data_IF_212465619762
#
_entry.id   IF_212465619762
#
_cell.length_a   1.000
_cell.length_b   1.000
_cell.length_c   1.000
_cell.angle_alpha   90.00
_cell.angle_beta   90.00
_cell.angle_gamma   90.00
#
_symmetry.space_group_name_H-M   'P 1'
#
loop_
_entity.id
_entity.type
_entity.pdbx_description
1 polymer ?
#
# COMPACT_ATOMS: atom_id res chain seq x y z
N UNK A 1 31.08 -9.50 9.16
CA UNK A 1 29.64 -9.90 9.88
C UNK A 1 28.34 -9.81 9.19
N UNK A 2 27.59 -10.43 8.81
CA UNK A 2 26.40 -10.27 8.20
C UNK A 2 25.64 -9.18 8.60
N UNK A 3 25.22 -8.10 7.81
CA UNK A 3 24.39 -6.90 8.08
C UNK A 3 23.52 -7.68 8.66
N UNK A 4 22.36 -7.13 9.93
CA UNK A 4 21.36 -7.26 10.44
C UNK A 4 20.63 -6.39 10.01
N UNK A 5 19.24 -6.96 9.28
CA UNK A 5 18.03 -5.44 9.09
C UNK A 5 17.08 -5.17 9.79
N UNK A 6 16.85 -4.50 10.35
CA UNK A 6 15.17 -4.51 10.75
C UNK A 6 14.27 -4.41 10.10
N UNK A 7 13.01 -5.10 9.73
CA UNK A 7 11.98 -4.95 8.96
C UNK A 7 10.45 -5.83 9.82
N UNK A 8 9.19 -5.32 9.23
CA UNK A 8 8.17 -5.58 9.79
C UNK A 8 7.34 -6.68 8.97
N UNK A 9 6.62 -7.21 9.31
CA UNK A 9 5.55 -8.24 8.73
C UNK A 9 4.26 -7.34 8.07
N UNK A 10 4.02 -5.93 7.83
CA UNK A 10 3.43 -5.09 6.82
C UNK A 10 2.22 -4.93 7.96
N UNK A 11 1.09 -5.68 8.15
CA UNK A 11 -0.59 -5.12 9.01
C UNK A 11 0.37 -4.12 10.36
N UNK A 12 -0.72 -2.72 10.54
CA UNK A 12 -0.67 -1.83 11.36
C UNK A 12 -2.26 -1.87 11.86
N UNK A 13 -2.26 -1.92 13.34
CA UNK A 13 -3.23 -1.65 13.62
C UNK A 13 -4.46 -0.18 12.87
N UNK A 14 -5.18 -0.01 12.87
CA UNK A 14 -6.40 1.31 12.39
C UNK A 14 -5.99 1.66 13.42
N UNK A 15 -5.47 3.37 13.28
CA UNK A 15 -5.71 4.40 14.30
C UNK A 15 -7.24 4.43 14.35
N UNK A 16 -7.20 4.99 15.92
CA UNK A 16 -8.54 5.64 16.85
C UNK A 16 -9.31 6.69 15.74
N UNK A 17 -10.72 6.26 15.88
CA UNK A 17 -11.60 6.78 15.03
C UNK A 17 -11.49 6.49 13.30
N UNK A 18 -10.94 5.61 13.25
CA UNK A 18 -10.97 5.26 11.71
C UNK A 18 -11.66 3.63 11.59
N UNK A 19 -13.06 3.38 10.61
CA UNK A 19 -13.63 2.26 10.56
C UNK A 19 -12.42 1.95 9.36
N UNK A 20 -13.10 0.40 9.62
CA UNK A 20 -12.40 -0.42 8.25
C UNK A 20 -13.10 -0.48 7.05
N UNK A 21 -14.86 -0.88 7.31
CA UNK A 21 -15.11 -0.66 5.98
C UNK A 21 -15.07 0.66 5.15
N UNK A 22 -15.41 1.86 5.98
CA UNK A 22 -14.47 3.09 5.46
C UNK A 22 -13.42 3.45 4.76
N UNK A 23 -12.23 2.53 5.30
CA UNK A 23 -11.13 2.82 4.54
C UNK A 23 -10.80 1.75 3.28
N UNK A 24 -11.56 0.35 3.33
CA UNK A 24 -11.66 -0.26 2.56
C UNK A 24 -12.89 0.23 1.03
N UNK A 25 -13.67 0.61 1.51
CA UNK A 25 -14.62 1.64 0.51
C UNK A 25 -13.99 2.73 0.09
N UNK A 26 -13.13 4.02 0.66
CA UNK A 26 -12.09 4.55 0.15
C UNK A 26 -10.98 3.88 -0.93
N UNK A 27 -10.36 3.02 -0.68
CA UNK A 27 -9.23 2.18 -0.95
C UNK A 27 -10.07 1.81 -2.77
N UNK A 28 -11.03 0.84 -2.66
CA UNK A 28 -11.87 0.62 -4.09
C UNK A 28 -12.41 1.46 -4.63
N UNK A 29 -12.53 3.14 -4.16
CA UNK A 29 -13.14 4.24 -4.89
C UNK A 29 -11.79 4.52 -5.46
N UNK A 30 -10.21 4.76 -4.95
CA UNK A 30 -9.13 5.00 -5.26
C UNK A 30 -8.64 4.38 -6.54
N UNK A 31 -8.96 2.85 -6.45
CA UNK A 31 -8.49 1.67 -7.48
C UNK A 31 -9.21 2.21 -8.96
N UNK A 32 -11.01 2.41 -8.70
CA UNK A 32 -11.69 2.81 -9.64
C UNK A 32 -11.44 3.91 -10.07
N UNK A 33 -11.06 4.84 -9.32
CA UNK A 33 -10.57 6.26 -9.93
C UNK A 33 -11.86 7.10 -9.84
N UNK A 34 -12.96 6.82 -8.68
CA UNK A 34 -14.35 7.12 -8.58
C UNK A 34 -13.93 8.29 -6.82
N UNK A 35 -12.79 8.08 -6.74
CA UNK A 35 -12.81 8.38 -4.92
C UNK A 35 -12.29 10.09 -4.85
N UNK A 36 -13.17 10.87 -4.39
CA UNK A 36 -13.85 12.54 -4.29
C UNK A 36 -12.04 12.71 -3.80
N UNK A 37 -11.89 13.80 -4.19
CA UNK A 37 -10.37 14.43 -3.31
C UNK A 37 -10.46 14.14 -1.84
N UNK A 38 -11.75 14.64 -1.13
CA UNK A 38 -11.25 14.67 0.52
C UNK A 38 -10.87 13.36 0.93
N UNK A 39 -11.63 11.86 0.16
CA UNK A 39 -11.42 11.04 0.90
C UNK A 39 -9.81 10.34 0.20
N UNK A 40 -9.62 10.61 -0.90
CA UNK A 40 -8.13 10.58 -1.63
C UNK A 40 -7.07 10.98 -0.63
N UNK A 41 -7.46 12.31 0.00
CA UNK A 41 -6.74 12.86 1.06
C UNK A 41 -6.90 12.30 2.54
N UNK A 42 -7.62 12.11 3.16
CA UNK A 42 -8.00 11.21 4.04
C UNK A 42 -7.16 9.99 3.73
N UNK A 43 -7.66 8.92 2.93
CA UNK A 43 -6.91 7.56 2.82
C UNK A 43 -5.33 7.95 3.01
N UNK A 44 -4.71 9.04 1.93
CA UNK A 44 -3.10 9.34 2.22
C UNK A 44 -2.55 9.87 3.57
N UNK A 45 -3.44 11.06 4.31
CA UNK A 45 -3.46 10.72 5.09
C UNK A 45 -2.97 10.00 6.22
N UNK A 46 -3.67 8.73 6.24
CA UNK A 46 -4.38 7.77 7.69
C UNK A 46 -3.04 6.86 6.94
N UNK A 47 -2.42 6.33 6.03
CA UNK A 47 -1.44 5.61 5.46
C UNK A 47 -0.19 6.29 5.87
N UNK A 48 0.28 7.77 5.56
CA UNK A 48 1.52 8.62 5.43
C UNK A 48 1.45 8.68 7.27
N UNK A 49 0.54 8.93 8.06
CA UNK A 49 0.82 9.15 9.38
C UNK A 49 1.15 7.88 10.32
N UNK A 50 0.69 6.63 9.68
CA UNK A 50 1.24 4.94 9.68
C UNK A 50 2.48 4.85 8.86
N UNK A 51 2.97 5.19 8.63
CA UNK A 51 4.33 5.17 7.68
C UNK A 51 5.33 5.62 8.14
N UNK A 52 4.93 6.81 8.23
CA UNK A 52 5.65 7.99 9.15
C UNK A 52 6.40 7.18 10.58
N UNK A 53 5.01 6.78 11.43
CA UNK A 53 5.49 5.71 12.74
C UNK A 53 6.40 4.75 12.42
N UNK A 54 6.10 4.02 11.51
CA UNK A 54 7.18 2.89 10.96
C UNK A 54 8.76 3.54 11.17
N UNK A 55 8.69 4.64 10.49
CA UNK A 55 10.68 5.23 10.07
C UNK A 55 10.82 5.39 11.40
N UNK A 56 9.70 6.26 12.55
CA UNK A 56 10.19 6.92 13.28
C UNK A 56 10.32 5.62 14.69
N UNK A 57 9.74 4.67 14.35
CA UNK A 57 10.33 3.37 15.32
C UNK A 57 11.85 2.82 15.15
N UNK A 58 12.28 3.15 13.96
CA UNK A 58 13.83 3.03 13.22
C UNK A 58 13.97 2.04 12.94
N UNK A 59 12.48 0.98 12.22
CA UNK A 59 12.92 -0.17 11.23
C UNK A 59 13.54 0.44 9.67
N UNK A 60 14.36 -0.36 9.28
CA UNK A 60 14.94 -0.14 8.21
C UNK A 60 14.77 -0.45 7.38
N UNK A 61 13.67 -1.13 7.04
CA UNK A 61 12.86 -1.91 5.81
C UNK A 61 11.45 -1.54 6.06
N UNK A 62 10.34 -0.53 6.45
CA UNK A 62 9.31 -1.16 6.70
C UNK A 62 8.45 -1.34 5.71
N UNK A 63 7.25 -2.12 5.84
CA UNK A 63 6.10 -2.80 4.82
C UNK A 63 4.99 -1.75 5.00
N UNK A 64 4.70 -1.77 3.78
CA UNK A 64 3.25 -0.73 3.60
C UNK A 64 2.34 -1.43 4.74
N UNK A 65 1.47 -0.54 5.47
CA UNK A 65 0.61 -0.20 6.18
C UNK A 65 -0.38 -1.69 6.52
N UNK A 66 -1.11 -1.98 5.31
CA UNK A 66 -1.92 -3.39 5.35
C UNK A 66 -3.35 -2.80 5.79
N UNK A 67 -3.61 -1.67 6.14
CA UNK A 67 -4.65 -1.57 6.93
C UNK A 67 -5.90 -2.53 6.19
N UNK A 68 -6.30 -2.64 4.67
CA UNK A 68 -7.04 -3.66 4.39
C UNK A 68 -7.14 -4.98 4.81
N UNK A 69 -8.47 -5.32 4.78
CA UNK A 69 -8.61 -7.14 5.15
C UNK A 69 -8.16 -7.60 3.39
N UNK A 70 -6.96 -8.03 3.52
CA UNK A 70 -6.13 -8.67 2.16
C UNK A 70 -7.28 -9.55 1.55
N UNK A 71 -7.62 -10.30 2.07
CA UNK A 71 -8.52 -11.67 1.42
C UNK A 71 -9.63 -11.52 1.06
N UNK A 72 -10.47 -10.55 1.80
CA UNK A 72 -11.53 -9.89 1.12
C UNK A 72 -11.80 -8.77 0.32
N UNK A 73 -11.14 -7.96 0.15
CA UNK A 73 -10.19 -7.18 -1.12
C UNK A 73 -10.15 -7.89 -2.27
N UNK A 74 -9.13 -8.85 -2.19
CA UNK A 74 -8.63 -9.62 -2.83
C UNK A 74 -10.08 -10.23 -4.08
N UNK A 75 -10.83 -10.98 -3.42
CA UNK A 75 -12.13 -11.53 -4.08
C UNK A 75 -13.32 -10.75 -4.27
N UNK A 76 -13.21 -9.22 -3.86
CA UNK A 76 -14.15 -8.51 -4.63
C UNK A 76 -13.57 -7.80 -5.79
N UNK A 77 -12.69 -7.81 -5.90
CA UNK A 77 -11.81 -7.16 -7.25
C UNK A 77 -11.73 -8.51 -8.53
N UNK A 78 -11.49 -9.43 -8.05
CA UNK A 78 -11.87 -10.93 -8.83
C UNK A 78 -13.52 -10.63 -9.53
N UNK A 79 -14.32 -11.09 -8.74
CA UNK A 79 -15.51 -10.76 -8.50
C UNK A 79 -16.26 -9.83 -9.47
N UNK A 80 -15.91 -8.62 -9.37
CA UNK A 80 -16.43 -7.33 -10.25
C UNK A 80 -15.12 -7.07 -11.60
N UNK A 81 -14.09 -7.26 -11.21
CA UNK A 81 -12.92 -6.93 -12.41
C UNK A 81 -11.96 -8.14 -12.98
N UNK A 82 -12.77 -8.95 -13.19
CA UNK A 82 -12.03 -10.35 -13.71
C UNK A 82 -11.70 -9.76 -15.37
N UNK A 83 -11.15 -10.83 -16.03
CA UNK A 83 -10.66 -10.92 -17.45
C UNK A 83 -12.12 -11.79 -17.77
N UNK A 84 -12.84 -11.25 -18.53
CA UNK A 84 -13.66 -12.66 -19.50
C UNK A 84 -13.21 -13.20 -19.28
N UNK A 85 -12.02 -13.53 -20.43
CA UNK A 85 -11.21 -14.86 -20.87
C UNK A 85 -10.93 -15.33 -20.06
N UNK A 86 -10.24 -15.07 -18.84
CA UNK A 86 -9.33 -15.44 -17.53
C UNK A 86 -9.89 -15.60 -16.13
N UNK A 87 -10.57 -16.34 -15.93
CA UNK A 87 -11.58 -16.08 -14.32
C UNK A 87 -10.32 -16.28 -13.53
N UNK A 88 -10.70 -15.48 -12.45
CA UNK A 88 -9.44 -15.57 -11.28
C UNK A 88 -8.28 -14.26 -11.67
N UNK A 89 -8.33 -13.86 -12.90
CA UNK A 89 -7.37 -12.24 -13.14
C UNK A 89 -8.01 -11.42 -13.48
N UNK A 90 -7.62 -10.53 -12.24
CA UNK A 90 -8.01 -9.26 -12.13
C UNK A 90 -7.13 -8.77 -13.73
N UNK A 91 -8.45 -7.65 -13.95
CA UNK A 91 -7.77 -6.52 -15.07
C UNK A 91 -6.69 -5.11 -14.92
N UNK A 92 -5.60 -5.52 -15.58
CA UNK A 92 -4.27 -4.86 -15.21
C UNK A 92 -4.16 -3.22 -14.79
N UNK A 93 -6.03 -2.67 -15.22
CA UNK A 93 -6.07 -1.34 -14.79
C UNK A 93 -6.23 -1.61 -13.18
N UNK A 94 -6.80 -2.33 -13.02
CA UNK A 94 -7.59 -2.00 -11.38
C UNK A 94 -6.29 -3.10 -10.93
N UNK A 95 -5.42 -3.64 -10.96
CA UNK A 95 -4.71 -4.54 -10.18
C UNK A 95 -3.25 -3.49 -9.29
N UNK A 96 -3.64 -2.70 -8.55
CA UNK A 96 -3.07 -1.66 -7.71
C UNK A 96 -3.67 -2.01 -6.04
N UNK A 97 -2.21 -1.40 -5.72
CA UNK A 97 -2.46 -1.70 -3.77
C UNK A 97 -2.44 0.23 -3.65
N UNK A 98 -3.74 0.52 -3.35
CA UNK A 98 -3.74 2.27 -3.43
C UNK A 98 -2.61 2.68 -1.94
N UNK A 99 -2.71 1.50 -0.87
CA UNK A 99 -1.52 2.19 -0.49
C UNK A 99 0.02 2.42 -0.59
N UNK A 100 0.41 1.60 -1.55
CA UNK A 100 1.58 2.25 -2.39
C UNK A 100 1.82 3.30 -3.05
N UNK A 101 0.34 3.71 -3.43
CA UNK A 101 0.26 4.83 -4.10
C UNK A 101 0.17 6.12 -3.66
N UNK A 102 0.01 6.25 -1.82
CA UNK A 102 -0.17 7.26 -1.15
C UNK A 102 0.85 7.97 -0.46
N UNK A 103 2.09 7.22 -0.42
CA UNK A 103 3.06 7.85 0.84
C UNK A 103 4.25 8.82 0.37
N UNK A 104 3.91 8.70 -1.01
CA UNK A 104 4.61 9.79 -1.61
C UNK A 104 5.24 11.51 -0.50
N UNK A 105 4.03 11.88 0.11
CA UNK A 105 4.45 12.82 0.73
C UNK A 105 5.81 12.36 1.89
N UNK A 106 5.60 11.41 2.72
CA UNK A 106 6.84 10.15 3.43
C UNK A 106 7.80 10.26 2.83
N UNK A 107 7.73 9.80 1.71
CA UNK A 107 9.18 9.34 0.91
C UNK A 107 9.96 10.39 0.57
N UNK A 108 9.08 11.52 0.36
CA UNK A 108 9.71 12.98 -0.51
C UNK A 108 10.74 13.36 0.98
N UNK A 109 9.50 13.78 2.02
CA UNK A 109 10.31 14.09 3.35
C UNK A 109 11.68 13.01 3.58
N UNK A 110 11.27 11.66 4.06
CA UNK A 110 12.63 11.16 4.11
C UNK A 110 13.60 11.49 3.45
N UNK A 111 13.03 11.32 1.81
CA UNK A 111 14.92 11.79 0.81
C UNK A 111 15.05 12.75 1.53
N UNK A 112 14.97 14.14 1.62
CA UNK A 112 14.59 15.51 2.09
C UNK A 112 15.68 15.19 3.00
N UNK A 113 14.85 14.38 4.25
CA UNK A 113 16.03 14.19 5.64
C UNK A 113 17.32 13.37 5.64
N UNK A 114 17.30 12.53 5.47
CA UNK A 114 18.13 10.99 5.00
C UNK A 114 19.24 11.47 3.54
N UNK A 115 19.18 12.14 2.54
CA UNK A 115 19.59 11.75 1.14
C UNK A 115 19.32 10.14 1.14
N UNK A 116 18.88 9.59 1.48
CA UNK A 116 18.14 8.41 0.82
C UNK A 116 17.06 7.51 0.61
N UNK A 117 16.75 6.91 -0.41
CA UNK A 117 15.36 6.65 -1.00
C UNK A 117 14.81 5.68 0.35
N UNK A 118 13.49 5.75 0.78
CA UNK A 118 13.09 4.89 1.66
C UNK A 118 12.91 3.38 0.89
N UNK A 119 13.66 2.22 1.15
CA UNK A 119 13.27 0.61 0.90
C UNK A 119 12.15 0.33 1.65
N UNK A 120 11.35 0.34 1.28
CA UNK A 120 10.37 -0.52 0.93
C UNK A 120 10.74 -2.03 1.21
N UNK A 121 9.90 -2.73 2.19
CA UNK A 121 9.61 -4.39 1.82
C UNK A 121 7.89 -4.39 1.35
N UNK A 122 8.14 -5.13 0.73
CA UNK A 122 6.69 -6.04 -0.12
C UNK A 122 6.44 -7.17 0.00
N UNK A 123 6.23 -7.87 1.17
CA UNK A 123 6.00 -9.44 1.29
C UNK A 123 5.77 -10.01 0.20
N UNK A 124 6.39 -10.95 -0.44
CA UNK A 124 6.33 -11.03 -1.89
C UNK A 124 5.16 -12.80 -1.34
N UNK A 125 3.90 -12.54 -1.73
CA UNK A 125 2.89 -13.29 -2.67
C UNK A 125 2.82 -12.95 -3.73
N UNK A 126 2.42 -11.22 -3.58
CA UNK A 126 1.93 -10.23 -4.99
C UNK A 126 2.36 -9.99 -5.93
N UNK A 127 4.25 -10.06 -5.36
CA UNK A 127 5.21 -9.25 -6.49
C UNK A 127 5.47 -9.77 -7.88
N UNK A 128 5.41 -11.30 -7.34
CA UNK A 128 5.65 -11.91 -8.83
C UNK A 128 5.05 -11.81 -10.19
N UNK A 129 4.37 -11.08 -10.14
CA UNK A 129 3.97 -10.87 -11.15
C UNK A 129 3.69 -9.26 -11.45
N UNK A 130 3.91 -8.70 -10.70
CA UNK A 130 4.29 -7.00 -10.81
C UNK A 130 5.56 -6.64 -10.85
N UNK A 131 6.66 -7.73 -10.32
CA UNK A 131 7.74 -7.53 -10.56
C UNK A 131 8.59 -7.19 -11.99
N UNK A 132 7.47 -6.94 -12.84
CA UNK A 132 8.67 -6.14 -14.40
C UNK A 132 8.26 -4.69 -14.69
N UNK A 133 8.03 -4.48 -13.40
CA UNK A 133 7.27 -2.80 -13.06
C UNK A 133 8.35 -1.48 -12.37
N UNK A 134 9.56 -2.45 -11.30
CA UNK A 134 10.04 -1.26 -10.65
C UNK A 134 11.32 -1.30 -10.96
N UNK A 135 11.80 -1.09 -12.37
CA UNK A 135 13.02 -0.35 -12.24
C UNK A 135 12.67 1.04 -12.62
N UNK A 136 12.69 2.00 -11.86
CA UNK A 136 12.64 3.47 -11.96
C UNK A 136 14.01 4.19 -12.61
N UNK A 137 14.03 4.20 -13.90
CA UNK A 137 15.06 4.70 -14.26
C UNK A 137 15.31 6.63 -13.84
#
# INVERSE_FOLDING_TARGET
MPEIISDDIGSFPLPEGVEREEIQRIAFEIVTGEASSPNRERFNKIVGDIMQKKIDSGIQRPNFPQIQDMVSEFFKFVEKFYEEDKPWVVKREFARIPELSSPNGVAKRYYESKKKALELRVLQNLAKSVQGLWKIQ
#
